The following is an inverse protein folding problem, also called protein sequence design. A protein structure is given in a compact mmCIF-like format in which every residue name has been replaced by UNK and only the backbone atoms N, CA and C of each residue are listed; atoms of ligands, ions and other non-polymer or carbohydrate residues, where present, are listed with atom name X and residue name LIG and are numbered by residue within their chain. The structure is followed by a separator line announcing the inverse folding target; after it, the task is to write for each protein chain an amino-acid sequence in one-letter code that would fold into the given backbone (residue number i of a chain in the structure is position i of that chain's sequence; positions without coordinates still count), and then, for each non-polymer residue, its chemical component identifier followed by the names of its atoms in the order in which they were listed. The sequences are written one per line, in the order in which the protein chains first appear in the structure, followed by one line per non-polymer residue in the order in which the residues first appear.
data_IF_940832971335
#
_entry.id   IF_940832971335
#
_cell.length_a   1.000
_cell.length_b   1.000
_cell.length_c   1.000
_cell.angle_alpha   90.00
_cell.angle_beta   90.00
_cell.angle_gamma   90.00
#
_symmetry.space_group_name_H-M   'P 1'
#
loop_
_entity.id
_entity.type
_entity.pdbx_description
1 polymer ?
#
# COMPACT_ATOMS: atom_id res chain seq x y z
N UNK A 1 7.08 4.21 -7.84
CA UNK A 1 6.47 5.47 -7.57
C UNK A 1 4.97 4.96 -7.44
N UNK A 2 4.31 3.82 -8.35
CA UNK A 2 3.22 3.51 -8.49
C UNK A 2 2.27 3.49 -6.75
N UNK A 3 3.05 2.29 -5.96
CA UNK A 3 3.09 2.13 -5.05
C UNK A 3 2.30 3.14 -3.69
N UNK A 4 3.50 4.08 -3.79
CA UNK A 4 3.18 5.18 -2.91
C UNK A 4 1.99 6.34 -3.43
N UNK A 5 2.11 6.09 -4.66
CA UNK A 5 0.92 7.21 -5.48
C UNK A 5 -0.10 6.31 -4.92
N UNK A 6 -0.69 4.92 -4.64
CA UNK A 6 -2.00 4.36 -4.46
C UNK A 6 -1.54 4.27 -2.92
N UNK A 7 -1.06 4.45 -2.21
CA UNK A 7 -0.46 4.65 -1.01
C UNK A 7 -1.32 6.08 -0.29
N UNK A 8 -0.19 7.03 -0.85
CA UNK A 8 -0.92 8.67 -0.13
C UNK A 8 -2.16 8.50 -0.81
N UNK A 9 -3.04 8.68 -2.12
CA UNK A 9 -4.23 8.38 -2.30
C UNK A 9 -5.16 8.22 -1.38
N UNK A 10 -5.06 6.63 -1.19
CA UNK A 10 -5.77 6.01 0.12
C UNK A 10 -5.92 6.75 1.66
N UNK A 11 -4.08 7.43 1.83
CA UNK A 11 -4.23 7.74 2.84
C UNK A 11 -5.02 9.43 3.15
N UNK A 12 -5.06 10.04 1.71
CA UNK A 12 -5.80 11.17 1.76
C UNK A 12 -7.17 10.87 2.19
N UNK A 13 -7.28 10.06 1.48
CA UNK A 13 -9.35 9.62 1.41
C UNK A 13 -9.81 9.38 3.28
N UNK A 14 -8.49 7.98 3.69
CA UNK A 14 -8.96 8.31 4.60
C UNK A 14 -8.76 9.14 6.07
N UNK A 15 -8.12 10.14 5.58
CA UNK A 15 -7.76 11.61 6.43
C UNK A 15 -9.33 12.32 6.17
N UNK A 16 -9.89 12.18 4.81
CA UNK A 16 -10.96 13.04 4.53
C UNK A 16 -12.04 12.51 5.05
N UNK A 17 -12.01 11.57 5.15
CA UNK A 17 -13.26 10.77 5.80
C UNK A 17 -13.22 10.13 7.09
N UNK A 18 -13.06 9.11 7.61
CA UNK A 18 -12.67 8.27 8.89
C UNK A 18 -11.61 9.01 9.82
N UNK A 19 -10.90 10.23 9.62
CA UNK A 19 -10.26 10.80 10.39
C UNK A 19 -8.36 10.34 9.99
N UNK A 20 -7.77 11.37 11.18
CA UNK A 20 -6.23 11.21 11.02
C UNK A 20 -5.81 9.70 12.01
N UNK A 21 -6.99 9.31 12.30
CA UNK A 21 -6.31 7.70 12.66
C UNK A 21 -6.30 6.84 11.48
N UNK A 22 -7.13 6.60 10.69
CA UNK A 22 -7.13 5.63 9.30
C UNK A 22 -6.51 6.22 8.73
N UNK A 23 -5.73 7.45 8.61
CA UNK A 23 -5.03 7.83 7.60
C UNK A 23 -3.47 7.03 8.43
N UNK A 24 -3.43 7.55 9.49
CA UNK A 24 -2.06 6.68 10.03
C UNK A 24 -1.67 5.48 10.21
N UNK A 25 -2.85 4.76 10.35
CA UNK A 25 -3.00 3.69 10.05
C UNK A 25 -2.88 2.99 8.70
N UNK A 26 -3.34 3.53 7.34
CA UNK A 26 -3.39 3.21 6.43
C UNK A 26 -1.23 3.64 5.69
N UNK A 27 -0.93 4.40 6.77
CA UNK A 27 0.41 4.74 5.81
C UNK A 27 1.56 4.06 6.93
N UNK A 28 1.07 3.47 7.52
CA UNK A 28 2.36 2.63 8.83
C UNK A 28 1.89 0.88 8.37
N UNK A 29 0.70 0.65 8.23
CA UNK A 29 0.24 -0.66 8.24
C UNK A 29 -0.32 -1.14 6.33
N UNK A 30 0.70 -1.39 5.83
CA UNK A 30 0.26 -1.88 4.12
C UNK A 30 -1.20 -2.60 4.28
N UNK A 31 -1.22 -3.78 4.89
CA UNK A 31 -2.48 -4.94 5.58
C UNK A 31 -3.72 -3.96 5.78
N UNK A 32 -3.45 -2.49 6.27
CA UNK A 32 -4.69 -1.60 6.48
C UNK A 32 -5.08 -1.11 5.62
N UNK A 33 -4.08 -0.70 4.78
CA UNK A 33 -3.94 -0.16 3.37
C UNK A 33 -5.05 -0.72 2.30
N UNK A 34 -4.71 -2.16 2.07
CA UNK A 34 -5.49 -2.87 1.63
C UNK A 34 -6.89 -3.09 2.10
N UNK A 35 -6.81 -3.44 3.19
CA UNK A 35 -8.20 -3.58 3.78
C UNK A 35 -9.14 -1.98 3.91
N UNK A 36 -9.03 -1.20 3.82
CA UNK A 36 -9.46 0.30 3.73
C UNK A 36 -9.63 0.16 2.48
N UNK A 37 -8.97 0.11 1.67
CA UNK A 37 -9.16 0.02 0.14
C UNK A 37 -10.28 -1.09 -0.31
N UNK A 38 -10.53 -2.17 0.30
CA UNK A 38 -11.53 -2.78 -0.17
C UNK A 38 -12.67 -2.64 0.65
N UNK A 39 -12.81 -1.95 1.48
CA UNK A 39 -13.78 -1.19 2.57
C UNK A 39 -14.64 -0.65 1.99
N UNK A 40 -13.82 0.79 1.02
CA UNK A 40 -14.23 1.96 0.44
C UNK A 40 -14.11 1.52 -0.85
N UNK A 41 -14.29 0.36 -1.66
CA UNK A 41 -14.07 0.10 -2.68
C UNK A 41 -14.67 0.65 -4.10
N UNK A 42 -15.71 1.16 -3.53
CA UNK A 42 -16.62 2.40 -5.02
C UNK A 42 -15.77 3.28 -5.01
N UNK A 43 -15.00 3.91 -4.08
CA UNK A 43 -14.05 5.07 -4.47
C UNK A 43 -13.08 4.72 -4.29
N UNK A 44 -11.86 3.88 -3.71
CA UNK A 44 -10.76 3.70 -3.68
C UNK A 44 -10.19 2.57 -4.37
N UNK A 45 -11.10 2.18 -5.60
CA UNK A 45 -10.91 0.98 -6.68
C UNK A 45 -9.54 1.48 -7.37
N UNK A 46 -9.40 2.69 -7.45
CA UNK A 46 -8.56 2.88 -8.94
C UNK A 46 -6.82 2.91 -8.14
N UNK A 47 -6.95 3.44 -6.57
CA UNK A 47 -5.51 4.19 -5.93
C UNK A 47 -5.53 2.44 -4.98
N UNK A 48 -6.19 1.65 -5.02
CA UNK A 48 -6.06 0.41 -4.07
C UNK A 48 -5.72 -0.34 -5.84
N UNK A 49 -6.35 -0.71 -6.92
CA UNK A 49 -5.50 -1.29 -8.06
C UNK A 49 -3.72 -0.46 -8.46
N UNK A 50 -3.78 0.63 -8.24
CA UNK A 50 -2.37 1.32 -8.40
C UNK A 50 -1.26 0.97 -7.43
N UNK A 51 -1.71 0.73 -6.32
CA UNK A 51 -0.93 0.40 -4.55
C UNK A 51 -0.66 -1.13 -5.43
N UNK A 52 -1.89 -2.16 -5.43
CA UNK A 52 -1.51 -3.49 -5.95
C UNK A 52 -0.84 -3.82 -6.98
N UNK A 53 -0.89 -2.99 -7.99
CA UNK A 53 0.28 -3.10 -9.05
C UNK A 53 1.44 -2.93 -8.82
N UNK A 54 1.68 -1.86 -7.88
CA UNK A 54 3.17 -1.38 -7.47
C UNK A 54 3.78 -2.25 -7.02
N UNK A 55 3.03 -2.81 -5.74
CA UNK A 55 3.28 -4.07 -5.28
C UNK A 55 3.73 -5.36 -5.53
N UNK A 56 3.07 -5.64 -7.08
CA UNK A 56 3.10 -6.53 -7.50
C UNK A 56 4.65 -6.46 -8.59
N UNK A 57 4.47 -4.89 -8.81
CA UNK A 57 6.17 -4.58 -9.51
C UNK A 57 7.28 -4.44 -8.44
N UNK A 58 6.73 -4.10 -7.25
CA UNK A 58 7.82 -4.10 -6.60
C UNK A 58 8.54 -5.65 -6.28
N UNK A 59 7.43 -6.66 -6.01
CA UNK A 59 8.21 -7.96 -5.80
C UNK A 59 8.50 -8.80 -7.02
N UNK A 60 8.10 -8.38 -8.04
CA UNK A 60 8.83 -8.96 -9.34
C UNK A 60 9.97 -8.39 -9.88
N UNK A 61 9.89 -6.80 -9.48
CA UNK A 61 11.08 -6.43 -10.28
C UNK A 61 12.24 -6.22 -8.95
N UNK A 62 11.97 -6.61 -8.01
CA UNK A 62 12.91 -6.77 -6.89
C UNK A 62 13.99 -8.06 -7.10
N UNK A 63 14.81 -8.36 -7.78
CA UNK A 63 15.96 -9.28 -7.55
C UNK A 63 16.87 -9.45 -6.34
N UNK A 64 16.89 -8.10 -5.68
CA UNK A 64 17.53 -7.49 -4.29
C UNK A 64 16.71 -8.64 -3.50
N UNK A 65 15.39 -8.48 -3.37
CA UNK A 65 14.89 -9.45 -2.22
C UNK A 65 14.88 -10.92 -2.30
N UNK A 66 15.18 -11.85 -3.54
CA UNK A 66 16.00 -13.48 -3.73
C UNK A 66 17.56 -13.12 -2.79
N UNK A 67 18.02 -11.95 -3.08
CA UNK A 67 19.18 -12.14 -2.04
C UNK A 67 18.98 -11.96 -0.58
N UNK A 68 18.42 -10.67 -0.17
CA UNK A 68 17.94 -10.92 1.25
C UNK A 68 17.19 -11.75 2.02
N UNK A 69 16.85 -12.79 1.55
CA UNK A 69 16.99 -14.02 1.76
C UNK A 69 17.57 -14.99 2.77
N UNK A 70 18.87 -14.38 1.74
CA UNK A 70 19.84 -14.61 2.50
C UNK A 70 20.84 -13.95 3.21
N UNK A 71 20.55 -12.73 3.04
CA UNK A 71 21.30 -11.67 4.23
C UNK A 71 20.87 -11.28 5.30
N UNK A 72 19.24 -11.95 5.92
CA UNK A 72 19.08 -11.46 7.08
C UNK A 72 19.25 -13.44 7.62
N UNK A 73 20.07 -13.80 7.14
CA UNK A 73 20.41 -15.32 7.55
C UNK A 73 22.13 -15.40 8.00
N UNK A 74 22.75 -14.07 8.60
CA UNK A 74 24.09 -13.78 8.72
C UNK A 74 23.78 -12.63 10.45
#
# INVERSE_FOLDING_TARGET
MLLLAGAIWMTVNAAKKDGAVAAILCFICGFYTIYYGIKNFAENKVPLILFLVGLVVCVVFRPDMAAMSGAAAI
#
